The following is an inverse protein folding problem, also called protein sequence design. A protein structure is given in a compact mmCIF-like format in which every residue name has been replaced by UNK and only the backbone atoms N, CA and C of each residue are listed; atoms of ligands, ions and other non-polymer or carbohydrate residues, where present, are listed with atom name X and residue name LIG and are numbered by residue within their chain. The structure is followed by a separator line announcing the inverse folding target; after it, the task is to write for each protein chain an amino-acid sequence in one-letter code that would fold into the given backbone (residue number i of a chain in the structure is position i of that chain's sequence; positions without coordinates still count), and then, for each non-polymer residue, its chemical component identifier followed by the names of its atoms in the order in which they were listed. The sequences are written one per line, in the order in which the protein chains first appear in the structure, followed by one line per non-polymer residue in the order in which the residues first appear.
data_IF_130279490772
#
_entry.id   IF_130279490772
#
_cell.length_a   1.000
_cell.length_b   1.000
_cell.length_c   1.000
_cell.angle_alpha   90.00
_cell.angle_beta   90.00
_cell.angle_gamma   90.00
#
_symmetry.space_group_name_H-M   'P 1'
#
loop_
_entity.id
_entity.type
_entity.pdbx_description
1 polymer ?
#
# COMPACT_ATOMS: atom_id res chain seq x y z
N UNK A 1 -10.34 26.49 11.45
CA UNK A 1 -9.63 25.71 10.78
C UNK A 1 -8.91 24.97 12.00
N UNK A 2 -9.71 23.45 11.89
CA UNK A 2 -9.46 22.64 12.90
C UNK A 2 -7.87 21.94 13.21
N UNK A 3 -6.80 22.76 13.68
CA UNK A 3 -5.72 22.31 13.96
C UNK A 3 -5.18 21.56 14.67
N UNK A 4 -5.94 19.82 14.58
CA UNK A 4 -5.72 19.06 16.09
C UNK A 4 -5.19 17.51 14.96
N UNK A 5 -5.73 17.62 13.81
CA UNK A 5 -5.23 17.05 12.86
C UNK A 5 -4.09 17.27 11.39
N UNK A 6 -3.29 16.90 11.12
CA UNK A 6 -3.03 17.21 9.81
C UNK A 6 -2.68 15.97 8.63
N UNK A 7 -2.94 16.43 7.07
CA UNK A 7 -2.60 15.45 6.22
C UNK A 7 -1.65 14.90 6.23
N UNK A 8 -0.33 15.18 6.83
CA UNK A 8 1.29 14.91 6.70
C UNK A 8 1.05 13.44 7.63
N UNK A 9 0.33 13.21 8.53
CA UNK A 9 0.37 12.05 9.38
C UNK A 9 -0.42 10.96 8.31
N UNK A 10 -1.84 11.31 7.71
CA UNK A 10 -1.91 10.40 6.86
C UNK A 10 -1.30 9.55 5.36
N UNK A 11 -0.62 10.94 5.01
CA UNK A 11 0.32 11.17 4.02
C UNK A 11 1.77 9.97 3.94
N UNK A 12 2.24 9.94 5.44
CA UNK A 12 3.24 8.90 6.25
C UNK A 12 2.66 7.16 5.84
N UNK A 13 1.63 8.05 7.07
CA UNK A 13 0.94 6.66 6.95
C UNK A 13 1.12 5.91 5.82
N UNK A 14 0.64 6.13 4.75
CA UNK A 14 0.41 5.98 3.00
C UNK A 14 1.19 4.92 2.45
N UNK A 15 2.78 6.25 2.83
CA UNK A 15 4.14 6.06 2.34
C UNK A 15 4.15 4.34 3.11
N UNK A 16 4.12 4.34 4.22
CA UNK A 16 4.77 3.34 5.07
C UNK A 16 4.06 1.56 4.38
N UNK A 17 2.95 1.92 4.13
CA UNK A 17 1.99 0.74 3.80
C UNK A 17 2.65 0.32 2.76
N UNK A 18 2.79 1.15 1.66
CA UNK A 18 3.30 1.28 0.01
C UNK A 18 4.89 1.34 0.06
N UNK A 19 5.87 1.13 1.30
CA UNK A 19 7.21 1.15 1.42
C UNK A 19 7.20 -0.57 1.23
N UNK A 20 9.00 -0.96 1.60
CA UNK A 20 9.19 -1.91 2.49
C UNK A 20 8.92 -3.07 1.13
N UNK A 21 9.55 -2.93 0.06
CA UNK A 21 8.70 -3.53 -1.29
C UNK A 21 7.52 -4.12 -1.24
N UNK A 22 6.45 -3.72 -1.38
CA UNK A 22 5.04 -3.87 -1.16
C UNK A 22 4.44 -5.17 -0.23
N UNK A 23 4.84 -5.13 0.74
CA UNK A 23 5.13 -6.15 2.40
C UNK A 23 3.27 -6.10 2.12
N UNK A 24 2.79 -4.90 2.51
CA UNK A 24 1.86 -4.56 3.06
C UNK A 24 0.45 -5.42 1.62
N UNK A 25 0.73 -5.24 0.29
CA UNK A 25 0.32 -5.53 -0.58
C UNK A 25 0.39 -6.65 -0.81
N UNK A 26 1.48 -8.02 -0.76
CA UNK A 26 2.17 -9.00 -0.81
C UNK A 26 1.43 -9.87 0.40
N UNK A 27 1.43 -9.41 1.46
CA UNK A 27 0.59 -10.09 2.50
C UNK A 27 -0.78 -10.29 2.64
N UNK A 28 -1.43 -9.18 2.44
CA UNK A 28 -2.78 -9.00 1.99
C UNK A 28 -3.68 -9.16 0.83
N UNK A 29 -2.95 -8.70 0.00
CA UNK A 29 -3.84 -9.14 -1.55
C UNK A 29 -4.98 -10.49 -1.95
N UNK A 30 -3.89 -11.14 -1.09
CA UNK A 30 -5.01 -12.76 -0.74
C UNK A 30 -4.41 -13.06 1.29
N UNK A 31 -5.42 -12.45 1.86
CA UNK A 31 -5.16 -13.38 3.15
C UNK A 31 -6.54 -14.39 3.55
N UNK A 32 -6.35 -15.75 3.08
CA UNK A 32 -7.22 -16.73 3.73
C UNK A 32 -8.49 -16.64 2.21
N UNK A 33 -8.30 -16.21 1.65
CA UNK A 33 -9.46 -15.99 0.47
C UNK A 33 -10.15 -15.06 0.40
N UNK A 34 -9.45 -13.83 1.06
CA UNK A 34 -9.51 -12.46 0.83
C UNK A 34 -8.72 -11.47 0.86
N UNK A 35 -9.36 -10.27 0.17
CA UNK A 35 -7.85 -9.14 -0.48
C UNK A 35 -8.37 -8.42 0.61
N UNK A 36 -7.56 -7.98 1.68
CA UNK A 36 -7.74 -6.83 2.52
C UNK A 36 -6.98 -5.72 2.62
N UNK A 37 -5.44 -6.09 1.76
CA UNK A 37 -5.31 -4.58 1.37
C UNK A 37 -6.11 -3.16 0.51
N UNK A 38 -7.47 -4.03 -0.15
CA UNK A 38 -8.45 -3.05 -0.61
C UNK A 38 -8.75 -2.56 0.18
N UNK A 39 -9.57 -3.07 1.50
CA UNK A 39 -9.86 -2.41 2.71
C UNK A 39 -8.88 -1.44 3.57
N UNK A 40 -7.82 -1.74 3.55
CA UNK A 40 -6.69 -0.88 3.59
C UNK A 40 -6.79 0.50 2.94
N UNK A 41 -6.23 0.19 1.62
CA UNK A 41 -6.58 1.15 0.76
C UNK A 41 -8.32 2.63 0.57
N UNK A 42 -9.21 1.41 1.13
CA UNK A 42 -10.13 2.50 1.31
C UNK A 42 -10.27 3.13 2.66
N UNK A 43 -9.68 2.45 3.83
CA UNK A 43 -9.79 2.89 4.66
C UNK A 43 -9.01 4.30 5.19
N UNK A 44 -7.71 4.54 4.03
CA UNK A 44 -6.46 5.45 3.31
C UNK A 44 -7.59 6.73 2.71
N UNK A 45 -8.17 6.16 1.73
CA UNK A 45 -8.98 7.32 1.00
C UNK A 45 -10.09 7.99 1.76
N UNK A 46 -10.65 7.34 2.88
CA UNK A 46 -11.70 8.11 3.28
C UNK A 46 -11.19 8.55 4.92
N UNK A 47 -9.85 8.23 5.48
CA UNK A 47 -9.47 9.09 6.19
C UNK A 47 -8.55 10.45 5.75
N UNK A 48 -8.00 10.30 4.28
CA UNK A 48 -7.37 11.26 3.60
C UNK A 48 -8.36 12.47 2.98
N UNK A 49 -9.73 11.86 2.68
CA UNK A 49 -10.59 12.49 2.34
C UNK A 49 -11.34 13.34 3.50
N UNK A 50 -11.39 13.08 4.83
CA UNK A 50 -12.32 13.64 6.11
C UNK A 50 -11.04 13.82 6.97
N UNK A 51 -10.11 14.48 6.89
CA UNK A 51 -8.53 14.93 7.33
C UNK A 51 -8.83 16.23 6.21
N UNK A 52 -8.33 15.88 4.98
CA UNK A 52 -8.40 17.14 3.97
C UNK A 52 -9.72 18.06 4.59
N UNK A 53 -10.49 17.44 4.28
CA UNK A 53 -11.89 18.35 4.39
C UNK A 53 -11.99 19.11 5.93
N UNK A 54 -11.63 18.97 6.94
CA UNK A 54 -11.45 19.11 8.42
C UNK A 54 -10.63 20.56 8.39
N UNK A 55 -9.25 20.15 8.03
CA UNK A 55 -8.19 21.10 8.03
C UNK A 55 -8.61 22.65 7.13
N UNK A 56 -9.71 22.46 6.44
CA UNK A 56 -10.17 23.24 5.51
C UNK A 56 -11.34 23.58 5.75
N UNK A 57 -12.17 23.15 6.01
CA UNK A 57 -13.14 23.54 6.83
C UNK A 57 -13.43 25.33 7.74
N UNK A 58 -14.47 26.16 7.03
CA UNK A 58 -14.61 27.46 6.89
C UNK A 58 -15.27 27.35 9.05
N UNK A 59 -14.99 28.52 9.72
CA UNK A 59 -15.35 28.91 10.80
C UNK A 59 -17.43 28.59 10.69
N UNK A 60 -17.83 28.03 11.69
CA UNK A 60 -19.24 27.99 11.67
C UNK A 60 -19.82 28.97 11.67
N UNK A 61 -21.23 28.89 10.70
CA UNK A 61 -22.03 30.28 10.22
C UNK A 61 -22.57 30.31 11.74
N UNK A 62 -22.74 31.58 11.54
CA UNK A 62 -23.92 32.18 12.74
C UNK A 62 -25.32 31.56 12.57
N UNK A 63 -26.11 31.49 11.49
CA UNK A 63 -27.22 30.75 10.85
C UNK A 63 -27.08 29.60 11.75
N UNK A 64 -28.05 29.11 12.59
CA UNK A 64 -28.38 27.58 12.61
C UNK A 64 -28.16 26.84 12.29
N UNK A 65 -29.52 26.75 11.29
CA UNK A 65 -29.35 25.80 10.39
C UNK A 65 -28.35 25.26 9.36
N UNK A 66 -27.84 26.32 9.33
CA UNK A 66 -26.48 26.14 8.51
C UNK A 66 -25.22 25.59 9.44
N UNK A 67 -25.45 25.79 10.44
CA UNK A 67 -24.38 25.45 11.64
C UNK A 67 -24.76 24.20 12.26
N UNK A 68 -25.57 23.70 12.18
CA UNK A 68 -26.14 22.32 12.55
C UNK A 68 -25.47 21.59 11.34
N UNK A 69 -25.91 21.95 9.83
CA UNK A 69 -25.29 21.02 8.55
C UNK A 69 -23.52 20.90 8.83
N UNK A 70 -23.19 21.50 9.33
CA UNK A 70 -21.30 22.28 9.53
C UNK A 70 -20.88 20.89 10.46
N UNK A 71 -22.14 21.36 11.53
CA UNK A 71 -21.66 20.38 12.86
C UNK A 71 -21.96 18.59 11.88
N UNK A 72 -23.13 18.29 11.91
CA UNK A 72 -23.06 17.50 11.33
C UNK A 72 -22.50 16.80 10.26
N UNK A 73 -21.65 17.76 9.37
CA UNK A 73 -20.34 17.08 8.38
C UNK A 73 -19.21 16.93 9.13
N UNK A 74 -18.92 17.70 10.55
CA UNK A 74 -17.57 17.47 11.37
C UNK A 74 -17.87 16.30 11.85
N UNK A 75 -19.30 15.81 12.42
CA UNK A 75 -19.32 14.27 13.12
C UNK A 75 -19.10 13.52 12.30
N UNK A 76 -19.54 13.14 10.78
CA UNK A 76 -19.77 12.35 9.80
C UNK A 76 -18.02 11.91 9.31
N UNK A 77 -17.34 13.24 9.14
CA UNK A 77 -15.65 13.16 9.02
C UNK A 77 -15.38 12.23 10.33
N UNK A 78 -15.63 12.54 11.36
CA UNK A 78 -15.21 11.94 12.65
C UNK A 78 -15.42 10.41 12.28
N UNK A 79 -16.87 10.17 12.34
CA UNK A 79 -17.30 8.72 12.24
C UNK A 79 -16.53 8.16 11.13
N UNK A 80 -15.68 8.73 9.84
CA UNK A 80 -15.19 8.26 8.67
C UNK A 80 -14.08 7.55 9.19
N UNK A 81 -13.83 8.57 10.27
CA UNK A 81 -11.97 8.50 10.15
C UNK A 81 -12.08 7.12 11.28
N UNK A 82 -12.96 7.38 12.20
CA UNK A 82 -13.14 6.04 13.89
C UNK A 82 -13.44 4.64 12.93
N UNK A 83 -14.44 4.63 11.89
CA UNK A 83 -14.63 3.51 11.69
C UNK A 83 -13.14 2.75 10.33
N UNK A 84 -12.89 3.68 9.93
CA UNK A 84 -11.43 3.53 8.93
C UNK A 84 -10.39 2.45 9.72
N UNK A 85 -9.77 3.35 11.03
CA UNK A 85 -9.17 3.27 12.16
C UNK A 85 -9.44 2.11 12.85
N UNK A 86 -10.56 1.79 13.17
CA UNK A 86 -11.00 0.56 13.65
C UNK A 86 -11.21 -0.99 12.61
N UNK A 87 -11.27 -0.70 11.14
CA UNK A 87 -10.67 -1.61 10.67
C UNK A 87 -9.41 -2.21 10.28
N UNK A 88 -8.63 -0.96 9.89
CA UNK A 88 -7.38 -1.14 9.95
C UNK A 88 -6.37 -1.96 11.48
N UNK A 89 -7.25 -1.64 12.57
CA UNK A 89 -6.92 -2.42 13.93
C UNK A 89 -7.56 -3.84 13.43
N UNK A 90 -8.72 -4.09 13.05
CA UNK A 90 -8.87 -5.36 12.65
C UNK A 90 -7.78 -6.19 11.46
N UNK A 91 -6.80 -5.06 10.21
CA UNK A 91 -6.49 -5.97 9.63
C UNK A 91 -4.97 -6.18 10.69
N UNK A 92 -4.24 -5.56 11.07
CA UNK A 92 -3.16 -5.40 11.69
C UNK A 92 -2.82 -5.76 13.09
N UNK A 93 -3.37 -5.29 13.80
CA UNK A 93 -3.27 -5.46 15.27
C UNK A 93 -4.24 -6.88 15.36
N UNK A 94 -5.68 -6.61 15.76
CA UNK A 94 -6.37 -8.05 15.92
C UNK A 94 -8.03 -8.02 15.56
N UNK A 95 -8.44 -9.04 14.63
CA UNK A 95 -9.78 -8.88 13.79
C UNK A 95 -10.64 -8.92 14.81
N UNK A 96 -10.73 -9.88 16.42
CA UNK A 96 -12.08 -9.84 17.02
C UNK A 96 -11.86 -8.85 18.09
N UNK A 97 -10.89 -7.66 18.37
CA UNK A 97 -11.41 -6.66 19.38
C UNK A 97 -11.38 -4.96 18.36
N UNK A 98 -11.92 -4.07 19.35
CA UNK A 98 -12.72 -3.22 18.62
C UNK A 98 -11.53 -1.91 20.04
N UNK A 99 -10.68 -1.39 18.97
CA UNK A 99 -10.12 -0.47 19.69
C UNK A 99 -10.95 0.47 20.36
N UNK A 100 -10.23 0.87 21.60
CA UNK A 100 -10.57 1.92 22.89
C UNK A 100 -12.35 1.39 23.42
N UNK A 101 -12.16 0.00 23.61
CA UNK A 101 -13.65 -0.61 24.35
C UNK A 101 -13.44 -0.30 25.43
N UNK A 102 -14.19 0.16 26.10
CA UNK A 102 -14.61 0.56 27.60
C UNK A 102 -14.08 2.28 28.27
N UNK A 103 -13.18 2.75 27.00
CA UNK A 103 -12.66 4.09 27.39
C UNK A 103 -13.64 5.00 27.57
N UNK A 104 -13.39 6.20 28.33
CA UNK A 104 -14.38 6.94 29.23
C UNK A 104 -13.82 8.47 28.87
N UNK A 105 -13.11 8.97 28.09
CA UNK A 105 -12.10 9.93 28.50
C UNK A 105 -12.55 11.21 27.56
N UNK A 106 -13.14 11.33 26.50
CA UNK A 106 -13.43 12.19 25.51
C UNK A 106 -14.50 12.27 25.90
N UNK A 107 -15.81 12.30 26.32
CA UNK A 107 -16.80 13.09 27.19
C UNK A 107 -16.78 12.96 28.33
N UNK A 108 -17.00 13.92 29.19
CA UNK A 108 -16.94 14.50 31.06
C UNK A 108 -18.05 14.76 30.66
N UNK A 109 -18.93 14.96 29.81
CA UNK A 109 -20.30 15.48 30.72
C UNK A 109 -20.97 14.64 29.33
N UNK A 110 -21.12 12.94 29.34
CA UNK A 110 -21.82 12.13 28.75
C UNK A 110 -22.97 12.12 29.45
N UNK A 111 -24.34 12.02 28.78
CA UNK A 111 -25.45 11.91 29.18
C UNK A 111 -25.68 10.41 29.58
N UNK A 112 -25.58 9.45 29.12
CA UNK A 112 -25.51 8.25 29.82
C UNK A 112 -24.13 7.02 29.99
N UNK A 113 -24.17 7.69 31.45
CA UNK A 113 -23.05 7.02 32.35
C UNK A 113 -22.23 5.72 32.06
N UNK A 114 -23.30 4.50 31.20
CA UNK A 114 -22.67 3.26 31.34
C UNK A 114 -22.03 3.10 29.57
N UNK A 115 -22.40 3.98 28.53
CA UNK A 115 -21.65 4.16 27.33
C UNK A 115 -20.10 4.84 27.70
N UNK A 116 -19.41 4.28 26.88
CA UNK A 116 -18.06 3.85 26.56
C UNK A 116 -17.90 5.10 25.36
N UNK A 117 -16.95 6.12 25.23
CA UNK A 117 -16.40 6.76 24.07
C UNK A 117 -16.97 6.42 22.68
N UNK A 118 -16.23 5.04 22.41
CA UNK A 118 -17.15 4.55 20.98
C UNK A 118 -18.47 4.57 21.06
N UNK A 119 -19.67 4.09 21.99
CA UNK A 119 -21.04 3.87 22.13
C UNK A 119 -21.51 5.40 22.00
N UNK A 120 -20.76 6.13 23.18
CA UNK A 120 -21.20 7.53 23.07
C UNK A 120 -21.41 8.17 21.66
N UNK A 121 -20.11 8.32 21.22
CA UNK A 121 -20.23 8.94 19.41
C UNK A 121 -21.36 8.52 19.11
N UNK A 122 -21.66 7.20 18.80
CA UNK A 122 -22.93 6.95 18.17
C UNK A 122 -23.48 7.47 18.57
N UNK A 123 -23.97 7.67 19.67
CA UNK A 123 -25.43 8.44 20.25
C UNK A 123 -25.38 9.61 19.69
N UNK A 124 -24.66 9.99 20.23
CA UNK A 124 -24.21 12.07 19.43
C UNK A 124 -24.73 12.04 18.11
N UNK A 125 -23.83 11.28 17.49
CA UNK A 125 -23.47 11.24 15.81
C UNK A 125 -25.51 10.89 15.52
N UNK A 126 -26.15 9.87 16.18
CA UNK A 126 -27.36 9.24 16.20
C UNK A 126 -28.54 10.59 16.31
N UNK A 127 -28.09 11.32 16.97
CA UNK A 127 -28.72 12.60 18.03
C UNK A 127 -28.91 13.44 16.61
N UNK A 128 -27.32 14.32 16.71
CA UNK A 128 -27.07 15.19 16.37
C UNK A 128 -27.51 15.28 14.42
N UNK A 129 -28.36 13.88 14.25
CA UNK A 129 -28.51 13.77 12.00
C UNK A 129 -28.61 12.87 11.75
N UNK A 130 -27.98 11.70 11.99
CA UNK A 130 -27.94 10.19 11.40
C UNK A 130 -29.60 10.31 11.39
N UNK A 131 -29.98 9.67 12.80
CA UNK A 131 -30.71 8.59 13.35
C UNK A 131 -31.63 9.52 14.28
N UNK A 132 -31.85 10.70 13.90
CA UNK A 132 -32.74 11.38 15.28
C UNK A 132 -34.17 10.81 15.82
N UNK A 133 -35.06 9.90 14.64
CA UNK A 133 -36.10 9.95 15.06
C UNK A 133 -36.47 7.70 15.52
N UNK A 134 -34.96 7.68 15.38
CA UNK A 134 -34.83 6.20 16.08
C UNK A 134 -34.13 5.89 16.82
N UNK A 135 -34.05 6.17 17.73
CA UNK A 135 -32.86 6.26 19.37
C UNK A 135 -33.71 4.93 19.93
N UNK A 136 -32.56 3.82 20.27
CA UNK A 136 -33.16 2.54 20.79
C UNK A 136 -32.59 2.61 22.07
N UNK A 137 -32.67 2.93 23.28
CA UNK A 137 -31.82 3.10 24.22
C UNK A 137 -32.80 2.13 25.07
N UNK A 138 -31.72 1.17 25.42
CA UNK A 138 -32.14 -0.30 27.22
C UNK A 138 -33.53 -0.22 27.26
N UNK A 139 -34.36 -0.10 26.34
CA UNK A 139 -36.18 -0.98 26.23
C UNK A 139 -36.85 0.64 26.44
N UNK A 140 -36.89 1.50 25.78
CA UNK A 140 -37.19 3.20 25.75
C UNK A 140 -36.72 3.53 24.29
N UNK A 141 -38.08 4.01 23.70
CA UNK A 141 -37.92 4.62 22.35
C UNK A 141 -37.55 6.11 22.54
N UNK A 142 -36.78 6.65 22.18
CA UNK A 142 -36.51 8.50 22.43
C UNK A 142 -36.53 8.93 20.74
N UNK A 143 -37.03 10.13 20.54
CA UNK A 143 -36.63 10.98 19.78
C UNK A 143 -35.84 12.50 19.73
N UNK A 144 -34.85 12.74 18.65
CA UNK A 144 -34.65 13.87 19.32
C UNK A 144 -35.54 15.17 18.61
N UNK A 145 -35.17 16.23 18.94
CA UNK A 145 -35.05 17.03 18.53
C UNK A 145 -34.17 17.79 17.54
N UNK A 146 -35.06 19.44 16.82
CA UNK A 146 -33.86 19.66 16.08
C UNK A 146 -32.85 20.25 17.08
N UNK A 147 -31.46 20.53 16.53
CA UNK A 147 -30.55 20.82 17.48
C UNK A 147 -30.74 22.66 17.41
N UNK A 148 -30.68 22.77 18.94
CA UNK A 148 -30.87 24.08 19.20
C UNK A 148 -29.56 25.11 19.82
N UNK A 149 -29.77 26.59 20.03
CA UNK A 149 -28.43 26.78 20.84
C UNK A 149 -28.46 26.41 22.36
N UNK A 150 -27.53 26.39 22.81
CA UNK A 150 -26.88 25.99 24.15
C UNK A 150 -27.50 26.62 25.21
N UNK A 151 -28.06 26.70 26.01
CA UNK A 151 -28.36 27.65 27.29
C UNK A 151 -26.93 27.96 27.98
N UNK A 152 -26.28 26.48 28.41
CA UNK A 152 -25.17 26.38 29.06
C UNK A 152 -23.99 27.05 28.45
N UNK A 153 -23.53 27.84 28.85
CA UNK A 153 -22.21 28.09 28.68
C UNK A 153 -20.89 27.38 28.02
N UNK A 154 -21.12 25.56 28.01
CA UNK A 154 -20.12 24.89 27.84
C UNK A 154 -20.22 23.76 26.71
N UNK A 155 -21.66 24.28 26.06
CA UNK A 155 -22.45 23.13 25.06
C UNK A 155 -22.39 24.31 23.82
N UNK A 156 -21.85 24.07 22.48
CA UNK A 156 -22.78 24.65 21.04
C UNK A 156 -23.50 24.58 20.46
N UNK A 157 -24.05 23.28 20.90
CA UNK A 157 -25.64 23.01 20.60
C UNK A 157 -26.43 22.16 21.48
N UNK A 158 -27.41 21.87 21.69
CA UNK A 158 -28.42 21.20 22.38
C UNK A 158 -29.27 20.35 21.69
N UNK A 159 -29.77 19.06 21.54
CA UNK A 159 -30.96 18.76 21.48
C UNK A 159 -31.76 18.10 22.73
N UNK A 160 -33.17 17.91 22.66
CA UNK A 160 -33.91 17.43 23.38
C UNK A 160 -34.29 15.73 22.94
N UNK A 161 -34.31 14.95 23.67
CA UNK A 161 -34.56 13.92 23.63
C UNK A 161 -35.79 12.84 23.91
N UNK A 162 -36.78 13.51 23.22
CA UNK A 162 -38.75 13.03 23.47
C UNK A 162 -38.36 11.96 24.34
N UNK A 163 -39.32 11.24 24.96
CA UNK A 163 -39.35 9.71 25.40
C UNK A 163 -40.98 9.13 24.77
N UNK A 164 -40.99 8.25 24.14
CA UNK A 164 -42.17 7.80 23.57
C UNK A 164 -43.15 6.99 25.10
N UNK A 165 -42.32 7.33 25.95
CA UNK A 165 -43.44 7.23 27.40
C UNK A 165 -43.94 8.10 27.74
N UNK A 166 -45.35 8.13 28.22
CA UNK A 166 -45.85 9.77 28.76
C UNK A 166 -45.90 9.96 30.03
N UNK A 167 -45.01 9.13 30.79
CA UNK A 167 -44.62 9.51 31.96
C UNK A 167 -43.02 9.95 32.42
N UNK A 168 -42.42 9.65 31.34
CA UNK A 168 -40.53 10.30 31.12
C UNK A 168 -40.71 11.61 30.66
N UNK A 169 -39.71 11.93 31.63
CA UNK A 169 -38.89 13.07 31.08
C UNK A 169 -37.94 13.49 29.70
N UNK A 170 -38.27 14.48 29.36
CA UNK A 170 -37.33 14.56 27.94
C UNK A 170 -35.69 15.07 28.05
N UNK A 171 -34.97 14.26 27.94
CA UNK A 171 -33.29 14.47 27.91
C UNK A 171 -32.30 15.43 27.48
N UNK A 172 -31.93 16.72 28.07
CA UNK A 172 -31.15 17.46 27.34
C UNK A 172 -29.77 16.82 26.82
N UNK A 173 -29.48 16.52 25.67
CA UNK A 173 -28.18 16.40 25.12
C UNK A 173 -27.46 17.07 24.65
N UNK A 174 -26.14 17.62 25.61
CA UNK A 174 -25.23 18.40 24.96
C UNK A 174 -24.41 18.38 24.33
N UNK A 175 -23.67 19.34 22.56
CA UNK A 175 -22.65 18.57 22.14
C UNK A 175 -21.49 20.02 22.77
N UNK A 176 -20.56 19.51 23.07
CA UNK A 176 -19.46 20.22 22.79
C UNK A 176 -18.41 19.99 21.94
N UNK A 177 -17.85 20.60 21.50
CA UNK A 177 -17.13 20.47 19.76
C UNK A 177 -15.61 20.25 20.51
N UNK A 178 -15.24 20.47 21.73
CA UNK A 178 -13.97 19.96 22.08
C UNK A 178 -13.94 18.95 22.36
N UNK A 179 -15.03 18.38 22.74
CA UNK A 179 -15.82 16.88 23.33
C UNK A 179 -14.92 15.73 21.77
N UNK A 180 -15.48 16.97 20.92
CA UNK A 180 -15.50 15.73 19.95
C UNK A 180 -14.13 15.86 18.73
N UNK A 181 -13.52 16.70 19.31
CA UNK A 181 -12.22 17.38 18.74
C UNK A 181 -10.82 16.52 19.68
N UNK A 182 -11.50 15.99 21.00
CA UNK A 182 -10.32 14.89 21.89
C UNK A 182 -10.77 13.63 21.35
N UNK A 183 -11.78 13.08 20.71
CA UNK A 183 -12.25 11.36 20.41
C UNK A 183 -11.48 11.89 19.21
N UNK A 184 -11.47 12.74 17.93
CA UNK A 184 -10.85 12.47 16.72
C UNK A 184 -9.36 12.71 17.02
N UNK A 185 -8.68 13.45 17.66
CA UNK A 185 -7.51 13.27 17.54
C UNK A 185 -7.16 11.94 18.57
N UNK A 186 -8.00 11.40 19.24
CA UNK A 186 -7.07 10.10 20.31
C UNK A 186 -7.42 9.02 19.29
N UNK A 187 -8.53 9.12 18.01
CA UNK A 187 -8.22 7.87 17.19
C UNK A 187 -7.27 8.21 16.36
N UNK A 188 -7.38 9.39 15.38
CA UNK A 188 -6.44 9.80 14.79
C UNK A 188 -4.64 9.75 14.74
N UNK A 189 -4.24 9.78 15.78
CA UNK A 189 -2.99 9.33 16.72
C UNK A 189 -2.63 7.64 16.61
N UNK A 190 -3.86 6.79 16.72
CA UNK A 190 -3.72 5.82 16.53
C UNK A 190 -3.19 4.96 15.61
N UNK A 191 -2.94 5.66 13.95
CA UNK A 191 -1.91 5.46 12.90
C UNK A 191 -0.65 5.42 13.69
N UNK A 192 -0.08 5.89 14.84
CA UNK A 192 0.91 5.43 15.13
C UNK A 192 1.21 4.28 15.47
N UNK A 193 0.38 4.06 16.10
CA UNK A 193 -0.03 2.18 17.08
C UNK A 193 0.14 1.69 15.92
N UNK A 194 -0.86 1.65 15.05
CA UNK A 194 -0.64 1.01 13.69
C UNK A 194 0.31 0.44 12.26
N UNK A 195 1.16 1.93 12.23
CA UNK A 195 2.47 2.22 11.85
C UNK A 195 3.32 1.15 12.59
N UNK A 196 4.10 1.18 14.08
CA UNK A 196 4.98 0.75 14.57
C UNK A 196 4.36 -1.25 14.83
N UNK A 197 2.97 -1.37 14.69
CA UNK A 197 2.76 -3.02 14.61
C UNK A 197 3.21 -3.14 13.05
N UNK A 198 2.84 -2.10 11.73
CA UNK A 198 3.33 -3.05 10.47
C UNK A 198 4.87 -2.59 10.12
N UNK A 199 5.37 -2.08 11.10
CA UNK A 199 7.10 -2.85 10.70
C UNK A 199 7.20 -3.70 11.90
N UNK A 200 7.10 -4.14 13.04
CA UNK A 200 6.80 -4.89 13.72
C UNK A 200 6.86 -6.02 12.94
N UNK A 201 5.52 -6.17 12.20
CA UNK A 201 5.08 -7.80 11.40
C UNK A 201 5.94 -7.66 10.31
N UNK A 202 6.73 -6.64 9.50
CA UNK A 202 7.43 -7.02 8.39
C UNK A 202 9.06 -7.30 8.54
N UNK A 203 9.65 -6.41 10.17
CA UNK A 203 10.79 -7.05 10.91
C UNK A 203 10.66 -8.80 10.84
N UNK A 204 9.34 -9.36 11.18
CA UNK A 204 8.87 -10.42 12.00
C UNK A 204 8.99 -11.06 10.83
N UNK A 205 8.27 -10.81 9.78
CA UNK A 205 8.48 -11.36 8.23
C UNK A 205 9.72 -11.70 7.75
N UNK A 206 10.62 -10.90 7.63
CA UNK A 206 12.13 -10.71 7.14
C UNK A 206 12.81 -11.72 7.96
N UNK A 207 12.39 -12.01 9.44
CA UNK A 207 13.34 -12.76 10.37
C UNK A 207 12.89 -13.82 9.76
N UNK A 208 11.71 -14.62 9.46
CA UNK A 208 11.01 -15.91 9.77
C UNK A 208 11.87 -16.09 8.29
N UNK A 209 11.54 -15.70 7.12
CA UNK A 209 11.90 -16.27 5.48
C UNK A 209 14.05 -16.20 5.64
N UNK A 210 14.25 -15.15 6.26
CA UNK A 210 15.38 -15.60 6.52
C UNK A 210 16.40 -16.98 6.72
N UNK A 211 15.36 -17.28 7.85
CA UNK A 211 15.65 -18.50 8.41
C UNK A 211 15.88 -19.87 7.14
N UNK A 212 14.52 -19.43 6.55
CA UNK A 212 14.50 -20.35 5.51
C UNK A 212 15.27 -20.39 4.51
N UNK A 213 16.13 -21.46 4.37
CA UNK A 213 17.55 -21.88 3.26
C UNK A 213 16.91 -22.31 1.94
N UNK A 214 17.63 -20.98 0.83
CA UNK A 214 17.62 -21.26 -0.20
C UNK A 214 18.23 -22.32 -0.80
N UNK A 215 17.78 -23.24 -1.45
CA UNK A 215 18.46 -24.41 -1.91
C UNK A 215 19.64 -23.99 -3.02
N UNK A 216 21.16 -24.48 -2.97
CA UNK A 216 22.03 -24.15 -3.82
C UNK A 216 22.07 -25.43 -4.76
N UNK A 217 22.43 -24.80 -5.70
CA UNK A 217 22.67 -26.02 -7.08
C UNK A 217 24.03 -25.33 -7.65
N UNK A 218 24.78 -26.75 -8.21
CA UNK A 218 26.08 -26.14 -8.58
C UNK A 218 25.74 -25.48 -10.44
N UNK A 219 24.70 -25.79 -10.84
CA UNK A 219 24.38 -25.44 -12.18
C UNK A 219 23.70 -24.19 -12.17
N UNK A 220 24.29 -22.97 -12.89
CA UNK A 220 23.50 -21.75 -13.03
C UNK A 220 22.56 -21.28 -12.88
N UNK A 221 21.76 -22.32 -14.25
CA UNK A 221 20.58 -22.17 -14.19
C UNK A 221 19.73 -22.89 -13.70
N UNK A 222 19.81 -24.29 -13.31
CA UNK A 222 18.96 -24.78 -12.04
C UNK A 222 19.22 -23.79 -11.12
N UNK A 223 20.13 -22.89 -10.81
CA UNK A 223 20.01 -21.57 -9.29
C UNK A 223 19.10 -20.77 -9.86
N UNK A 224 19.10 -20.36 -10.88
CA UNK A 224 18.53 -19.07 -11.41
C UNK A 224 17.03 -19.90 -10.97
N UNK A 225 16.43 -20.83 -11.26
CA UNK A 225 15.23 -21.22 -11.21
C UNK A 225 15.11 -21.56 -9.83
N UNK A 226 15.78 -21.70 -9.21
CA UNK A 226 14.98 -22.24 -7.62
C UNK A 226 15.02 -20.52 -7.19
N UNK A 227 15.85 -19.74 -7.56
CA UNK A 227 15.62 -18.70 -7.35
C UNK A 227 14.65 -17.64 -7.41
N UNK A 228 13.76 -17.77 -9.11
CA UNK A 228 12.52 -17.45 -9.79
C UNK A 228 11.38 -17.77 -9.02
N UNK A 229 11.79 -18.82 -8.18
CA UNK A 229 10.77 -19.75 -7.18
C UNK A 229 10.52 -18.65 -5.58
N UNK A 230 11.98 -18.99 -5.19
CA UNK A 230 12.05 -17.71 -4.09
C UNK A 230 11.48 -16.57 -4.20
N UNK A 231 11.63 -15.70 -5.34
CA UNK A 231 11.83 -14.41 -5.16
C UNK A 231 10.03 -13.89 -5.31
N UNK A 232 9.23 -15.05 -5.58
CA UNK A 232 7.79 -14.67 -5.64
C UNK A 232 7.46 -14.89 -4.45
N UNK A 233 8.09 -15.70 -3.61
CA UNK A 233 7.54 -15.98 -1.78
C UNK A 233 8.37 -15.02 -1.25
N UNK A 234 9.47 -13.85 -1.68
CA UNK A 234 10.02 -13.18 -0.78
C UNK A 234 9.96 -11.66 -1.33
N UNK A 235 8.86 -11.20 -1.45
CA UNK A 235 7.97 -9.91 -1.65
C UNK A 235 7.81 -9.57 -3.00
N UNK A 236 8.29 -11.06 -3.97
CA UNK A 236 7.78 -10.63 -5.58
C UNK A 236 8.43 -9.73 -6.28
N UNK A 237 9.42 -9.32 -5.60
CA UNK A 237 9.42 -7.71 -6.41
C UNK A 237 9.98 -7.77 -8.03
N UNK A 238 9.31 -6.95 -8.38
CA UNK A 238 9.63 -6.86 -9.89
C UNK A 238 10.96 -6.45 -10.10
N UNK A 239 12.08 -5.82 -9.68
CA UNK A 239 13.42 -5.40 -10.03
C UNK A 239 14.14 -7.11 -10.21
N UNK A 240 13.99 -7.37 -9.34
CA UNK A 240 15.04 -8.80 -8.74
C UNK A 240 13.84 -9.83 -9.80
N UNK A 241 13.09 -9.85 -9.77
CA UNK A 241 12.04 -11.07 -11.01
C UNK A 241 12.72 -10.89 -12.67
N UNK A 242 12.50 -9.44 -12.52
CA UNK A 242 13.45 -9.06 -14.06
C UNK A 242 14.89 -9.25 -14.33
N UNK A 243 15.48 -9.39 -13.43
CA UNK A 243 16.87 -9.82 -13.60
C UNK A 243 17.15 -11.24 -13.56
N UNK A 244 16.07 -11.94 -12.41
CA UNK A 244 16.32 -12.92 -12.51
C UNK A 244 16.17 -13.95 -13.59
N UNK A 245 14.95 -13.23 -14.65
CA UNK A 245 14.17 -13.26 -15.81
C UNK A 245 15.86 -13.41 -16.90
N UNK A 246 15.84 -12.27 -17.33
CA UNK A 246 17.28 -11.79 -18.10
C UNK A 246 18.52 -12.60 -18.12
N UNK A 247 18.65 -13.15 -16.72
CA UNK A 247 19.45 -14.46 -16.59
C UNK A 247 19.28 -15.66 -17.27
N UNK A 248 18.03 -16.19 -16.66
CA UNK A 248 17.64 -17.18 -17.09
C UNK A 248 17.54 -17.37 -18.75
N UNK A 249 16.67 -16.28 -19.54
CA UNK A 249 17.54 -16.25 -20.85
C UNK A 249 18.46 -16.23 -21.57
N UNK A 250 19.61 -15.57 -20.52
CA UNK A 250 20.83 -15.57 -21.03
C UNK A 250 21.68 -17.44 -20.95
N UNK A 251 21.44 -17.73 -19.76
CA UNK A 251 22.12 -18.98 -19.27
C UNK A 251 21.40 -20.40 -20.69
N UNK A 252 20.10 -20.25 -20.88
CA UNK A 252 19.02 -21.49 -21.54
C UNK A 252 19.64 -21.09 -23.27
N UNK A 253 20.80 -19.87 -23.69
CA UNK A 253 20.65 -19.88 -24.72
C UNK A 253 21.86 -20.85 -25.48
N UNK A 254 21.12 -21.74 -26.34
CA UNK A 254 22.21 -22.65 -27.06
C UNK A 254 22.66 -22.03 -28.01
N UNK A 255 24.53 -22.04 -28.08
CA UNK A 255 25.08 -21.11 -28.65
C UNK A 255 25.90 -22.62 -29.78
N UNK A 256 25.31 -22.02 -30.95
CA UNK A 256 25.75 -23.24 -32.01
C UNK A 256 27.42 -23.02 -32.79
N UNK A 257 27.55 -21.62 -32.31
CA UNK A 257 28.40 -20.67 -33.57
C UNK A 257 29.49 -21.23 -32.67
N UNK A 258 31.05 -21.84 -33.26
CA UNK A 258 31.99 -22.56 -32.49
C UNK A 258 32.68 -20.85 -32.11
N UNK A 259 32.56 -19.67 -32.97
CA UNK A 259 32.93 -18.40 -32.96
C UNK A 259 32.96 -17.72 -31.62
N UNK A 260 31.34 -17.83 -31.38
CA UNK A 260 30.78 -16.85 -30.40
C UNK A 260 30.53 -17.63 -29.38
N UNK A 261 30.79 -19.17 -28.71
CA UNK A 261 30.97 -19.67 -27.66
C UNK A 261 31.80 -19.36 -26.66
N UNK A 262 33.03 -19.42 -26.83
CA UNK A 262 33.92 -18.94 -26.14
C UNK A 262 33.71 -17.55 -25.53
N UNK A 263 33.22 -16.47 -26.74
CA UNK A 263 33.01 -15.49 -25.72
C UNK A 263 31.67 -15.42 -25.23
N UNK A 264 30.39 -16.19 -25.46
CA UNK A 264 29.32 -16.52 -24.55
C UNK A 264 29.47 -17.06 -22.96
N UNK A 265 30.45 -18.03 -23.00
CA UNK A 265 31.08 -18.75 -21.81
C UNK A 265 31.51 -17.79 -21.24
N UNK A 266 32.27 -17.23 -21.55
CA UNK A 266 33.01 -16.09 -20.62
C UNK A 266 32.22 -15.25 -19.88
N UNK A 267 31.39 -14.68 -20.94
CA UNK A 267 30.08 -13.96 -20.34
C UNK A 267 29.08 -14.32 -19.39
N UNK A 268 29.26 -15.38 -19.56
CA UNK A 268 28.08 -16.36 -18.58
C UNK A 268 28.73 -16.18 -16.98
N UNK A 269 29.87 -16.57 -17.24
CA UNK A 269 30.96 -16.58 -16.40
C UNK A 269 31.20 -15.26 -15.49
N UNK A 270 31.19 -14.06 -16.10
CA UNK A 270 30.82 -12.75 -15.65
C UNK A 270 29.99 -12.81 -14.77
N UNK A 271 28.57 -12.93 -14.99
CA UNK A 271 27.52 -13.27 -14.73
C UNK A 271 27.09 -13.92 -13.41
N UNK A 272 27.92 -14.67 -13.05
CA UNK A 272 27.81 -16.19 -12.00
C UNK A 272 27.92 -14.86 -10.36
N UNK A 273 28.56 -13.34 -10.19
CA UNK A 273 28.73 -12.56 -9.14
C UNK A 273 27.08 -12.51 -8.46
N UNK A 274 26.62 -12.07 -9.69
CA UNK A 274 25.23 -11.19 -9.95
C UNK A 274 24.16 -12.18 -9.28
N UNK A 275 24.34 -13.67 -9.77
CA UNK A 275 23.69 -14.82 -9.46
C UNK A 275 23.57 -15.04 -7.65
N UNK A 276 24.83 -15.12 -7.20
CA UNK A 276 25.13 -15.26 -5.73
C UNK A 276 24.71 -13.66 -5.18
N UNK A 277 24.76 -12.80 -5.56
CA UNK A 277 24.70 -11.65 -4.91
C UNK A 277 22.83 -11.89 -4.36
N UNK A 278 22.29 -11.68 -6.15
CA UNK A 278 20.76 -12.11 -5.87
C UNK A 278 20.33 -13.28 -4.78
N UNK A 279 20.77 -14.10 -4.78
CA UNK A 279 20.91 -15.38 -3.65
C UNK A 279 20.75 -14.70 -2.09
N UNK A 280 21.88 -14.01 -2.15
CA UNK A 280 22.00 -13.68 -0.61
C UNK A 280 21.36 -12.64 -0.37
N UNK A 281 20.72 -10.94 -1.33
CA UNK A 281 20.30 -10.44 -1.00
C UNK A 281 18.65 -10.78 -0.56
N UNK A 282 18.26 -12.19 -1.32
CA UNK A 282 16.98 -12.44 -1.18
C UNK A 282 16.63 -13.42 0.49
N UNK A 283 18.26 -14.52 0.34
CA UNK A 283 18.15 -15.12 2.00
C UNK A 283 18.29 -13.99 2.58
N UNK A 284 19.16 -13.03 3.04
CA UNK A 284 19.01 -11.90 4.17
C UNK A 284 17.70 -11.15 3.92
N UNK A 285 16.67 -11.13 2.98
CA UNK A 285 15.78 -10.08 2.86
C UNK A 285 15.64 -9.34 2.80
N UNK A 286 16.98 -8.92 2.06
CA UNK A 286 17.37 -7.43 1.97
C UNK A 286 17.53 -7.00 0.42
N UNK A 287 15.83 -6.50 0.09
CA UNK A 287 15.82 -5.93 -0.98
C UNK A 287 16.48 -4.82 -1.59
N UNK A 288 17.67 -4.55 -2.27
CA UNK A 288 18.84 -3.18 -3.19
C UNK A 288 19.06 -3.49 -4.15
N UNK A 289 19.48 -2.34 -4.63
CA UNK A 289 19.88 -2.41 -5.92
C UNK A 289 21.39 -3.18 -5.67
N UNK A 290 21.05 -3.96 -7.27
CA UNK A 290 22.20 -4.96 -7.16
C UNK A 290 23.46 -4.27 -7.79
N UNK A 291 24.55 -4.65 -7.54
CA UNK A 291 25.90 -4.02 -7.24
C UNK A 291 26.73 -4.87 -8.33
N UNK A 292 26.29 -5.86 -8.70
CA UNK A 292 27.02 -6.82 -10.28
C UNK A 292 26.06 -6.57 -11.45
N UNK A 293 24.92 -5.59 -11.29
CA UNK A 293 23.80 -5.96 -12.51
C UNK A 293 24.85 -5.68 -13.58
N UNK A 294 25.71 -4.66 -13.55
CA UNK A 294 26.26 -3.51 -14.49
C UNK A 294 26.70 -4.31 -16.01
N UNK A 295 27.12 -5.49 -15.93
CA UNK A 295 26.96 -6.59 -16.55
C UNK A 295 25.84 -7.45 -17.47
N UNK A 296 24.72 -7.17 -16.72
CA UNK A 296 23.81 -7.32 -17.09
C UNK A 296 22.80 -5.91 -18.18
N UNK A 297 22.91 -5.11 -17.58
CA UNK A 297 23.08 -3.84 -17.87
C UNK A 297 23.73 -2.84 -18.61
N UNK A 298 24.11 -3.10 -19.91
CA UNK A 298 25.28 -2.62 -19.87
C UNK A 298 25.37 -1.01 -20.28
N UNK A 299 25.56 -0.15 -20.25
CA UNK A 299 25.60 1.26 -20.68
C UNK A 299 26.77 1.41 -21.93
N UNK A 300 26.89 1.21 -23.17
CA UNK A 300 27.90 1.48 -23.83
C UNK A 300 27.66 2.50 -24.51
N UNK A 301 28.42 3.08 -25.23
CA UNK A 301 28.43 3.88 -26.50
C UNK A 301 27.27 3.79 -27.53
N UNK A 302 27.66 2.29 -28.19
CA UNK A 302 27.20 1.54 -28.49
C UNK A 302 25.30 1.22 -28.46
N UNK A 303 25.40 1.67 -27.03
CA UNK A 303 23.53 1.05 -26.44
C UNK A 303 22.62 2.88 -26.22
N UNK A 304 23.65 3.60 -26.81
CA UNK A 304 23.31 5.08 -27.10
C UNK A 304 23.14 5.24 -28.32
N UNK A 305 23.44 4.71 -29.05
CA UNK A 305 23.57 4.92 -30.49
C UNK A 305 22.18 4.29 -30.95
N UNK A 306 22.37 2.75 -30.50
CA UNK A 306 21.31 2.43 -30.98
C UNK A 306 20.05 2.29 -29.91
N UNK A 307 19.84 3.17 -28.80
CA UNK A 307 18.83 3.56 -28.14
C UNK A 307 17.21 3.14 -28.35
N UNK A 308 17.17 3.59 -29.70
CA UNK A 308 15.48 3.11 -30.21
C UNK A 308 15.37 1.86 -30.72
N UNK A 309 16.37 1.29 -31.28
CA UNK A 309 16.19 0.00 -31.42
C UNK A 309 16.56 -1.24 -30.49
N UNK A 310 17.23 -0.46 -29.84
CA UNK A 310 16.80 -1.54 -28.24
C UNK A 310 15.73 -1.32 -27.47
N UNK A 311 15.52 0.06 -27.58
CA UNK A 311 13.85 -0.16 -27.06
C UNK A 311 13.02 -1.13 -27.57
N UNK A 312 12.62 -1.34 -28.59
CA UNK A 312 12.04 -1.95 -29.50
C UNK A 312 12.27 -3.48 -29.25
N UNK A 313 13.83 -3.81 -29.59
CA UNK A 313 14.13 -4.80 -29.33
C UNK A 313 13.88 -5.71 -28.02
N UNK A 314 13.69 -4.82 -26.50
CA UNK A 314 13.65 -5.50 -24.91
C UNK A 314 11.86 -5.62 -25.30
N UNK A 315 11.32 -4.74 -26.02
CA UNK A 315 9.76 -4.92 -25.97
C UNK A 315 9.03 -6.02 -26.97
N UNK A 316 9.95 -6.19 -27.68
CA UNK A 316 9.77 -7.72 -28.33
C UNK A 316 9.62 -8.42 -27.56
N UNK A 317 11.49 -8.80 -27.11
CA UNK A 317 11.81 -10.01 -26.24
C UNK A 317 11.00 -10.40 -24.81
N UNK A 318 10.54 -9.35 -24.19
CA UNK A 318 9.64 -9.38 -23.52
C UNK A 318 8.07 -9.54 -23.28
N UNK A 319 7.59 -9.31 -24.64
CA UNK A 319 6.53 -9.53 -25.22
C UNK A 319 5.98 -9.97 -25.99
N UNK A 320 5.05 -10.89 -25.97
CA UNK A 320 4.27 -11.21 -26.77
C UNK A 320 3.79 -11.21 -28.29
N UNK A 321 4.25 -9.81 -28.75
CA UNK A 321 3.37 -9.36 -30.01
C UNK A 321 4.95 -9.28 -31.11
N UNK A 322 4.42 -9.52 -32.16
CA UNK A 322 4.57 -9.65 -33.12
C UNK A 322 5.23 -7.88 -33.80
N UNK A 323 6.10 -7.73 -34.09
CA UNK A 323 7.03 -6.45 -34.32
C UNK A 323 6.78 -6.46 -36.03
N UNK A 324 6.61 -5.35 -36.87
CA UNK A 324 6.70 -5.83 -37.74
C UNK A 324 8.27 -5.19 -38.72
N UNK A 325 8.89 -4.74 -37.40
CA UNK A 325 10.13 -3.53 -37.74
C UNK A 325 11.20 -4.48 -37.25
N UNK A 326 11.12 -5.82 -36.59
CA UNK A 326 11.94 -6.42 -36.23
C UNK A 326 13.34 -7.04 -36.73
N UNK A 327 13.02 -7.10 -38.59
CA UNK A 327 14.21 -7.26 -39.46
C UNK A 327 15.10 -6.11 -39.77
N UNK A 328 14.61 -4.77 -39.55
CA UNK A 328 14.99 -3.92 -39.42
C UNK A 328 15.64 -3.47 -38.19
N UNK A 329 15.80 -3.95 -37.45
CA UNK A 329 16.66 -3.47 -35.79
C UNK A 329 17.35 -4.72 -36.15
N UNK A 330 17.58 -5.95 -36.28
CA UNK A 330 18.10 -6.52 -36.63
C UNK A 330 19.29 -6.75 -37.45
N UNK A 331 18.71 -6.26 -38.71
CA UNK A 331 19.99 -5.91 -39.96
C UNK A 331 20.96 -4.77 -38.99
N UNK A 332 20.54 -3.38 -38.47
CA UNK A 332 21.01 -2.55 -38.24
C UNK A 332 21.98 -3.10 -36.63
N UNK A 333 21.50 -3.94 -36.03
CA UNK A 333 22.84 -5.02 -35.30
C UNK A 333 23.94 -5.37 -35.76
N UNK A 334 23.79 -6.24 -36.91
CA UNK A 334 24.11 -6.52 -38.09
C UNK A 334 25.64 -5.60 -38.64
N UNK A 335 24.77 -4.55 -39.20
CA UNK A 335 25.64 -3.68 -39.97
C UNK A 335 26.66 -2.86 -38.80
N UNK A 336 26.27 -2.54 -38.00
CA UNK A 336 27.29 -1.76 -36.76
C UNK A 336 28.48 -2.41 -36.61
N UNK A 337 28.07 -4.16 -36.10
CA UNK A 337 29.00 -4.92 -35.34
C UNK A 337 29.83 -6.14 -36.68
N UNK A 338 29.59 -5.19 -38.30
CA UNK A 338 30.28 -5.97 -39.03
C UNK A 338 29.76 -7.61 -39.11
N UNK A 339 28.73 -7.90 -39.01
CA UNK A 339 28.18 -8.91 -39.06
C UNK A 339 28.67 -10.03 -37.99
N UNK A 340 29.68 -9.95 -37.18
CA UNK A 340 30.13 -10.78 -36.01
C UNK A 340 29.21 -11.92 -34.99
N UNK A 341 27.79 -10.68 -34.68
CA UNK A 341 27.22 -11.69 -33.83
C UNK A 341 25.89 -12.15 -34.79
N UNK A 342 25.65 -11.77 -36.26
CA UNK A 342 25.11 -12.36 -37.27
C UNK A 342 23.44 -12.95 -36.70
N UNK A 343 22.85 -11.67 -36.33
CA UNK A 343 21.51 -11.49 -35.48
C UNK A 343 20.40 -11.94 -36.92
N UNK A 344 19.79 -13.14 -36.70
CA UNK A 344 18.98 -13.91 -37.66
C UNK A 344 17.37 -13.56 -37.00
N UNK A 345 16.23 -13.26 -37.47
CA UNK A 345 14.77 -14.04 -37.34
C UNK A 345 14.62 -15.30 -37.18
N UNK A 346 15.74 -15.87 -37.46
CA UNK A 346 15.11 -17.64 -37.42
C UNK A 346 15.99 -18.07 -36.05
N UNK A 347 16.66 -17.44 -35.73
CA UNK A 347 17.64 -17.71 -34.10
C UNK A 347 16.13 -17.90 -33.06
N UNK A 348 16.78 -18.80 -31.96
CA UNK A 348 15.60 -18.55 -30.78
C UNK A 348 15.87 -17.18 -29.69
N UNK A 349 14.87 -16.84 -29.51
CA UNK A 349 14.65 -15.63 -28.56
C UNK A 349 15.77 -15.32 -27.86
N UNK A 350 15.79 -16.48 -26.93
CA UNK A 350 16.95 -16.53 -26.04
C UNK A 350 18.46 -16.09 -26.54
N UNK A 351 18.72 -17.32 -27.35
CA UNK A 351 20.38 -16.79 -28.65
C UNK A 351 20.16 -15.28 -29.04
N UNK A 352 19.14 -14.79 -29.29
CA UNK A 352 18.65 -13.59 -29.87
C UNK A 352 19.30 -12.51 -28.96
N UNK A 353 18.95 -12.73 -27.80
CA UNK A 353 19.12 -11.98 -26.25
C UNK A 353 20.02 -12.03 -25.73
N UNK A 354 20.69 -13.31 -25.86
CA UNK A 354 22.36 -13.49 -25.64
C UNK A 354 23.10 -12.69 -26.31
N UNK A 355 23.18 -12.40 -27.77
CA UNK A 355 23.74 -11.94 -28.91
C UNK A 355 23.46 -10.15 -29.10
N UNK A 356 22.64 -9.89 -28.58
CA UNK A 356 22.26 -8.24 -28.02
C UNK A 356 23.53 -7.91 -26.95
N UNK A 357 23.35 -8.72 -25.48
CA UNK A 357 24.25 -8.57 -24.49
C UNK A 357 25.28 -8.74 -25.07
N UNK A 358 26.11 -9.49 -25.63
CA UNK A 358 27.28 -9.50 -25.91
C UNK A 358 27.58 -8.64 -26.83
N UNK A 359 27.01 -8.18 -27.50
CA UNK A 359 27.03 -6.83 -28.35
C UNK A 359 27.33 -5.54 -27.72
N UNK A 360 26.91 -5.74 -26.61
CA UNK A 360 26.56 -4.57 -25.87
C UNK A 360 27.94 -4.28 -25.22
N UNK A 361 28.20 -5.35 -24.65
CA UNK A 361 29.63 -5.56 -23.78
C UNK A 361 30.96 -5.49 -24.22
N UNK A 362 30.99 -5.27 -25.77
CA UNK A 362 32.13 -5.19 -26.36
C UNK A 362 32.57 -3.10 -26.48
#
# INVERSE_FOLDING_TARGET
MINVVSDDKITEFRDLVNSNSSFVYQTYKDKNGKNLFNLVCSCMDWITVSIRHLENVPDFDKNIDTRVMQMFTLISSIDLISESITQLHRVFINPQTIPFTGEKKCFANRLFADEDDNSYFKTVRACFGAHPVNLNQSNTKRFASWPFDSHSNTAELTVHLYSSNINDEDLPLHLNRNELLEFLTTRYDYLDVIADKIESLFIEYQKNLSKQLIESKFDPLEQLYVLKAESVKRLDNDYYNGEIDDLIMIFEAEVTDPDLMPIADSYKDSLIPLIDEIKTNLQSMNIVDLENDCELRIRSDLSRELSYELGKFYSWIHGDRYDPLLHYYLERFNALTGGKFNFTNTDEINLTFLKAKLMLAE
#
